data_IF_001474645784
#
_entry.id   IF_001474645784
#
_cell.length_a   1.000
_cell.length_b   1.000
_cell.length_c   1.000
_cell.angle_alpha   90.00
_cell.angle_beta   90.00
_cell.angle_gamma   90.00
#
_symmetry.space_group_name_H-M   'P 1'
#
loop_
_entity.id
_entity.type
_entity.pdbx_description
1 polymer ?
#
# COMPACT_ATOMS: atom_id res chain seq x y z
N UNK A 1 79.65 -15.01 1.27
CA UNK A 1 79.46 -15.11 -0.06
C UNK A 1 78.71 -16.11 -0.98
N UNK A 2 77.56 -16.03 -0.91
CA UNK A 2 76.68 -16.53 -1.31
C UNK A 2 76.43 -17.57 -2.99
N UNK A 3 76.82 -18.52 -3.14
CA UNK A 3 77.13 -18.98 -4.55
C UNK A 3 75.67 -19.39 -5.74
N UNK A 4 76.30 -18.10 -6.79
CA UNK A 4 75.10 -17.79 -7.85
C UNK A 4 74.14 -18.93 -8.17
N UNK A 5 75.19 -20.22 -8.20
CA UNK A 5 74.60 -21.38 -9.21
C UNK A 5 73.73 -21.93 -8.02
N UNK A 6 73.52 -22.18 -6.95
CA UNK A 6 72.00 -22.73 -5.81
C UNK A 6 71.04 -21.78 -5.83
N UNK A 7 71.38 -20.63 -6.55
CA UNK A 7 69.90 -19.69 -6.60
C UNK A 7 69.17 -20.21 -7.83
N UNK A 8 69.80 -20.40 -9.27
CA UNK A 8 69.19 -21.30 -10.39
C UNK A 8 68.54 -22.37 -10.05
N UNK A 9 68.81 -23.05 -9.27
CA UNK A 9 68.42 -24.32 -9.51
C UNK A 9 67.17 -24.57 -8.20
N UNK A 10 67.31 -23.52 -7.33
CA UNK A 10 66.32 -23.35 -6.54
C UNK A 10 64.82 -22.85 -6.91
N UNK A 11 64.90 -21.58 -7.75
CA UNK A 11 64.29 -21.55 -9.24
C UNK A 11 63.77 -22.52 -9.87
N UNK A 12 64.70 -23.03 -10.85
CA UNK A 12 64.28 -24.18 -11.51
C UNK A 12 63.07 -25.38 -10.79
N UNK A 13 63.10 -25.61 -9.59
CA UNK A 13 63.05 -26.86 -8.67
C UNK A 13 61.28 -25.95 -8.47
N UNK A 14 61.54 -24.97 -8.10
CA UNK A 14 60.42 -24.44 -7.92
C UNK A 14 59.09 -23.95 -9.44
N UNK A 15 59.73 -23.90 -9.97
CA UNK A 15 58.69 -23.93 -11.38
C UNK A 15 58.46 -25.22 -11.50
N UNK A 16 59.38 -26.28 -11.70
CA UNK A 16 59.00 -27.72 -12.00
C UNK A 16 58.11 -28.05 -10.82
N UNK A 17 57.65 -27.46 -8.94
CA UNK A 17 56.56 -28.02 -8.20
C UNK A 17 55.46 -27.26 -8.58
N UNK A 18 55.07 -26.17 -9.60
CA UNK A 18 54.79 -25.03 -9.73
C UNK A 18 53.52 -25.83 -11.14
N UNK A 19 54.86 -26.32 -11.93
CA UNK A 19 54.01 -27.05 -13.04
C UNK A 19 53.34 -28.52 -12.83
N UNK A 20 53.80 -29.90 -11.70
CA UNK A 20 53.36 -30.61 -10.97
C UNK A 20 51.48 -30.12 -10.49
N UNK A 21 52.30 -29.34 -9.85
CA UNK A 21 50.82 -28.48 -8.95
C UNK A 21 49.81 -27.98 -10.27
N UNK A 22 49.86 -27.48 -11.67
CA UNK A 22 49.13 -27.43 -12.84
C UNK A 22 48.58 -28.45 -13.19
N UNK A 23 49.85 -29.36 -13.63
CA UNK A 23 48.78 -30.71 -14.14
C UNK A 23 47.72 -31.50 -13.15
N UNK A 24 48.34 -31.39 -12.11
CA UNK A 24 47.44 -31.93 -11.13
C UNK A 24 45.73 -30.92 -10.69
N UNK A 25 45.99 -29.96 -11.31
CA UNK A 25 44.76 -29.08 -10.91
C UNK A 25 43.94 -29.16 -12.73
N UNK A 26 44.94 -29.21 -13.75
CA UNK A 26 44.29 -29.34 -15.15
C UNK A 26 43.57 -31.01 -15.10
N UNK A 27 44.37 -32.03 -14.44
CA UNK A 27 43.72 -33.10 -14.65
C UNK A 27 42.00 -32.92 -13.71
N UNK A 28 42.13 -32.29 -12.48
CA UNK A 28 40.60 -32.09 -11.81
C UNK A 28 39.83 -31.60 -12.69
N UNK A 29 40.00 -30.47 -13.57
CA UNK A 29 39.11 -29.73 -14.22
C UNK A 29 38.73 -30.59 -15.47
N UNK A 30 39.78 -31.26 -15.88
CA UNK A 30 39.40 -32.37 -16.96
C UNK A 30 38.72 -33.49 -16.70
N UNK A 31 38.72 -33.77 -15.76
CA UNK A 31 37.93 -35.03 -15.01
C UNK A 31 36.62 -34.66 -14.66
N UNK A 32 36.42 -32.98 -14.57
CA UNK A 32 34.98 -32.19 -14.49
C UNK A 32 34.41 -32.03 -16.49
N UNK A 33 34.95 -32.61 -17.67
CA UNK A 33 34.46 -33.23 -18.83
C UNK A 33 33.44 -34.37 -18.35
N UNK A 34 32.26 -33.23 -17.39
CA UNK A 34 30.86 -33.66 -17.92
C UNK A 34 30.99 -35.34 -17.94
N UNK A 35 30.24 -35.95 -17.17
CA UNK A 35 29.57 -37.63 -17.85
C UNK A 35 28.26 -36.83 -18.00
N UNK A 36 28.28 -36.02 -19.16
CA UNK A 36 26.86 -36.04 -19.71
C UNK A 36 26.69 -37.40 -20.06
N UNK A 37 26.04 -37.77 -19.30
CA UNK A 37 24.86 -39.08 -19.62
C UNK A 37 24.25 -37.79 -20.61
N UNK A 38 24.03 -38.06 -21.37
CA UNK A 38 23.22 -37.36 -22.43
C UNK A 38 21.69 -37.99 -22.36
N UNK A 39 21.31 -37.55 -21.41
CA UNK A 39 19.95 -37.69 -21.23
C UNK A 39 19.48 -37.24 -21.37
N UNK A 40 18.83 -37.52 -22.61
CA UNK A 40 18.40 -37.01 -24.01
C UNK A 40 16.88 -36.15 -23.19
N UNK A 41 16.37 -35.18 -23.30
CA UNK A 41 15.04 -34.60 -22.14
C UNK A 41 13.75 -35.61 -23.43
N UNK A 42 12.89 -36.75 -22.73
CA UNK A 42 12.50 -36.90 -22.99
C UNK A 42 10.79 -36.25 -23.46
N UNK A 43 10.06 -36.22 -24.65
CA UNK A 43 9.60 -35.38 -25.28
C UNK A 43 8.35 -35.26 -24.06
N UNK A 44 7.90 -36.64 -23.61
CA UNK A 44 7.17 -36.30 -22.06
C UNK A 44 7.23 -35.26 -21.44
N UNK A 45 8.75 -35.16 -20.43
CA UNK A 45 9.43 -34.07 -19.34
C UNK A 45 9.48 -32.47 -19.84
N UNK A 46 9.38 -32.71 -21.32
CA UNK A 46 9.22 -31.51 -21.79
C UNK A 46 7.86 -30.81 -22.03
N UNK A 47 7.00 -32.07 -22.58
CA UNK A 47 5.64 -31.72 -22.27
C UNK A 47 5.08 -31.15 -20.44
N UNK A 48 5.16 -31.55 -20.06
CA UNK A 48 4.95 -31.76 -18.46
C UNK A 48 5.54 -30.56 -18.18
N UNK A 49 6.59 -30.32 -18.36
CA UNK A 49 7.43 -29.02 -17.84
C UNK A 49 6.95 -27.49 -18.17
N UNK A 50 6.46 -27.74 -19.24
CA UNK A 50 5.68 -27.18 -20.12
C UNK A 50 4.52 -26.64 -19.23
N UNK A 51 3.99 -27.87 -19.31
CA UNK A 51 2.21 -27.79 -19.20
C UNK A 51 2.76 -27.07 -17.41
N UNK A 52 3.47 -27.07 -16.69
CA UNK A 52 3.36 -26.98 -15.32
C UNK A 52 3.92 -25.69 -15.08
N UNK A 53 5.01 -24.94 -16.23
CA UNK A 53 4.81 -23.54 -16.65
C UNK A 53 3.98 -22.99 -16.59
N UNK A 54 3.15 -23.19 -17.85
CA UNK A 54 2.28 -22.41 -18.27
C UNK A 54 0.81 -22.31 -17.59
N UNK A 55 0.91 -23.22 -16.38
CA UNK A 55 -0.06 -22.94 -15.54
C UNK A 55 -0.22 -22.24 -14.26
N UNK A 56 1.45 -22.25 -13.88
CA UNK A 56 1.67 -21.69 -13.09
C UNK A 56 2.03 -19.91 -13.37
N UNK A 57 2.52 -19.77 -14.93
CA UNK A 57 1.99 -17.75 -15.45
C UNK A 57 0.28 -17.65 -15.60
N UNK A 58 -0.13 -18.68 -15.91
CA UNK A 58 -1.91 -18.08 -15.80
C UNK A 58 -2.29 -17.88 -14.65
N UNK A 59 -1.38 -18.61 -13.44
CA UNK A 59 -1.66 -18.27 -12.04
C UNK A 59 -1.64 -16.79 -11.51
N UNK A 60 -0.29 -16.25 -11.70
CA UNK A 60 0.28 -15.41 -11.56
C UNK A 60 -0.36 -14.31 -12.40
N UNK A 61 -0.71 -13.93 -13.54
CA UNK A 61 -1.28 -12.70 -14.30
C UNK A 61 -2.88 -12.76 -13.42
N UNK A 62 -3.69 -13.73 -12.97
CA UNK A 62 -4.43 -13.60 -12.22
C UNK A 62 -4.52 -12.87 -10.71
N UNK A 63 -3.42 -13.19 -10.26
CA UNK A 63 -2.72 -12.76 -8.87
C UNK A 63 -2.60 -11.33 -9.25
N UNK A 64 -2.14 -11.17 -9.82
CA UNK A 64 -1.83 -9.68 -10.38
C UNK A 64 -2.90 -8.53 -10.58
N UNK A 65 -3.95 -8.88 -11.57
CA UNK A 65 -4.99 -8.52 -11.52
C UNK A 65 -5.69 -7.98 -10.77
N UNK A 66 -5.57 -9.16 -9.62
CA UNK A 66 -6.08 -9.03 -8.46
C UNK A 66 -5.71 -8.02 -7.42
N UNK A 67 -4.31 -8.15 -7.32
CA UNK A 67 -3.60 -7.20 -6.32
C UNK A 67 -3.65 -5.82 -7.19
N UNK A 68 -3.79 -5.29 -8.47
CA UNK A 68 -3.90 -4.07 -8.82
C UNK A 68 -4.91 -3.73 -8.52
N UNK A 69 -6.46 -4.29 -8.47
CA UNK A 69 -7.73 -4.30 -8.03
C UNK A 69 -7.92 -3.28 -6.26
N UNK A 70 -7.06 -4.45 -5.74
CA UNK A 70 -7.28 -4.42 -4.53
C UNK A 70 -6.45 -2.71 -4.07
N UNK A 71 -5.06 -2.71 -4.25
CA UNK A 71 -4.32 -1.77 -4.29
C UNK A 71 -5.09 -0.28 -4.79
N UNK A 72 -6.07 -0.15 -5.97
CA UNK A 72 -6.97 0.88 -6.49
C UNK A 72 -7.55 1.41 -5.47
N UNK A 73 -8.68 0.29 -4.74
CA UNK A 73 -9.23 0.54 -3.88
C UNK A 73 -8.79 0.53 -2.53
N UNK A 74 -7.54 0.38 -2.11
CA UNK A 74 -7.04 0.87 -1.09
C UNK A 74 -6.48 2.22 -0.71
N UNK A 75 -5.89 2.48 -2.11
CA UNK A 75 -6.32 4.41 -2.67
C UNK A 75 -6.93 5.51 -2.32
N UNK A 76 -8.21 4.44 -2.86
CA UNK A 76 -9.43 5.61 -3.02
C UNK A 76 -10.16 5.80 -1.45
N UNK A 77 -9.29 4.66 -1.03
CA UNK A 77 -9.90 4.39 0.69
C UNK A 77 -8.88 5.26 1.55
N UNK A 78 -7.78 5.73 1.17
CA UNK A 78 -7.25 6.22 1.82
C UNK A 78 -7.03 7.87 1.67
N UNK A 79 -7.47 8.26 0.60
CA UNK A 79 -8.15 9.51 0.31
C UNK A 79 -8.76 10.14 0.24
N UNK A 80 -9.93 9.04 0.91
CA UNK A 80 -11.09 9.15 1.55
C UNK A 80 -11.10 9.90 2.51
N UNK A 81 -10.05 8.80 3.45
CA UNK A 81 -10.28 8.75 4.94
C UNK A 81 -9.28 9.95 5.01
N UNK A 82 -7.96 11.00 4.58
CA UNK A 82 -7.78 11.91 4.78
C UNK A 82 -8.62 13.28 4.16
N UNK A 83 -9.12 12.94 3.26
CA UNK A 83 -10.08 14.12 3.23
C UNK A 83 -11.33 14.58 3.88
N UNK A 84 -11.59 13.36 4.66
CA UNK A 84 -12.60 13.34 5.62
C UNK A 84 -11.92 14.01 7.35
N UNK A 85 -10.73 13.74 7.49
CA UNK A 85 -9.67 13.99 8.37
C UNK A 85 -9.64 15.51 8.63
N UNK A 86 -9.01 16.18 7.00
CA UNK A 86 -8.92 17.73 6.68
C UNK A 86 -10.87 18.06 7.11
N UNK A 87 -11.64 17.65 6.72
CA UNK A 87 -13.05 18.09 7.21
C UNK A 87 -12.95 18.42 8.68
N UNK A 88 -13.33 16.98 9.63
CA UNK A 88 -13.20 17.26 10.30
C UNK A 88 -12.22 17.99 11.36
N UNK A 89 -11.22 18.11 10.72
CA UNK A 89 -9.88 19.25 11.53
C UNK A 89 -10.53 20.68 11.48
N UNK A 90 -10.86 20.72 10.69
CA UNK A 90 -11.73 22.07 10.38
C UNK A 90 -12.89 21.91 10.77
N UNK A 91 -14.11 21.28 10.95
CA UNK A 91 -15.23 21.60 11.60
C UNK A 91 -14.79 22.08 13.54
N UNK A 92 -13.82 20.68 13.89
CA UNK A 92 -13.17 20.79 15.19
C UNK A 92 -12.22 22.75 15.54
N UNK A 93 -11.66 23.04 14.52
CA UNK A 93 -11.59 24.13 14.55
C UNK A 93 -12.49 25.22 14.81
N UNK A 94 -13.33 25.21 14.30
CA UNK A 94 -14.44 26.05 14.39
C UNK A 94 -15.40 25.87 15.69
N UNK A 95 -15.57 24.65 16.01
CA UNK A 95 -15.86 24.27 17.80
C UNK A 95 -15.06 25.03 18.43
N UNK A 96 -13.72 25.02 18.45
CA UNK A 96 -13.07 25.24 19.47
C UNK A 96 -13.22 27.45 19.53
N UNK A 97 -13.36 27.81 18.31
CA UNK A 97 -14.02 28.98 18.33
C UNK A 97 -15.55 29.50 19.22
N UNK A 98 -16.14 28.15 19.33
CA UNK A 98 -17.28 28.71 19.15
C UNK A 98 -18.17 28.58 20.43
N UNK A 99 -18.67 29.95 20.98
CA UNK A 99 -18.74 30.10 22.39
C UNK A 99 -20.45 30.52 22.54
N UNK A 100 -20.82 30.92 21.20
CA UNK A 100 -22.34 31.05 21.56
C UNK A 100 -23.49 29.64 22.13
N UNK A 101 -24.36 29.80 22.76
CA UNK A 101 -25.13 29.20 22.79
C UNK A 101 -25.89 29.19 24.64
N UNK A 102 -26.29 28.65 25.09
CA UNK A 102 -26.84 28.51 26.05
C UNK A 102 -26.38 26.71 26.24
N UNK A 103 -26.36 26.65 28.35
CA UNK A 103 -26.36 24.90 28.07
C UNK A 103 -27.19 24.54 27.77
N UNK A 104 -26.87 23.16 27.57
CA UNK A 104 -27.88 22.08 26.92
C UNK A 104 -28.43 22.43 25.77
N UNK A 105 -27.75 23.32 24.85
CA UNK A 105 -28.17 23.29 23.65
C UNK A 105 -27.02 23.90 22.53
N UNK A 106 -25.70 23.96 23.27
CA UNK A 106 -24.36 24.37 22.12
C UNK A 106 -24.67 23.42 20.50
N UNK A 107 -24.80 22.13 21.22
CA UNK A 107 -24.59 20.91 19.54
C UNK A 107 -25.58 21.57 18.66
N UNK A 108 -26.77 21.74 18.98
CA UNK A 108 -28.00 22.49 17.68
C UNK A 108 -27.51 23.99 17.35
N UNK A 109 -27.31 24.75 18.16
CA UNK A 109 -26.80 26.37 17.85
C UNK A 109 -25.44 26.04 17.01
N UNK A 110 -24.56 25.20 17.13
CA UNK A 110 -23.27 25.20 16.60
C UNK A 110 -23.76 24.31 14.99
N UNK A 111 -24.09 23.27 15.39
CA UNK A 111 -24.73 22.37 13.90
C UNK A 111 -25.37 23.46 12.97
N UNK A 112 -26.20 24.24 13.38
CA UNK A 112 -27.35 25.42 12.40
C UNK A 112 -25.55 26.80 11.87
N UNK A 113 -25.16 27.01 12.96
CA UNK A 113 -23.89 27.84 12.59
C UNK A 113 -23.10 27.12 11.38
N UNK A 114 -22.74 25.89 11.00
CA UNK A 114 -21.81 24.83 9.90
C UNK A 114 -22.71 24.62 8.87
N UNK A 115 -24.33 24.03 9.05
CA UNK A 115 -24.64 23.68 8.37
C UNK A 115 -24.67 24.14 6.80
N UNK A 116 -24.40 25.57 6.50
CA UNK A 116 -24.26 26.18 5.46
C UNK A 116 -23.00 25.87 4.91
N UNK A 117 -21.74 26.48 5.47
CA UNK A 117 -20.62 26.09 4.76
C UNK A 117 -20.22 24.25 4.84
N UNK A 118 -20.78 23.69 5.43
CA UNK A 118 -20.86 21.97 5.82
C UNK A 118 -21.82 21.58 5.37
N UNK A 119 -22.69 21.55 4.30
CA UNK A 119 -23.73 21.02 4.21
C UNK A 119 -23.99 19.30 4.63
N UNK A 120 -25.13 18.70 4.37
CA UNK A 120 -25.27 17.43 5.13
C UNK A 120 -25.39 16.30 3.72
N UNK A 121 -25.71 17.34 2.79
CA UNK A 121 -25.84 16.31 1.15
C UNK A 121 -25.36 17.40 0.06
N UNK A 122 -24.40 16.84 -1.00
CA UNK A 122 -24.25 18.03 -1.77
C UNK A 122 -22.86 18.26 -2.20
N UNK A 123 -21.97 18.07 -1.31
CA UNK A 123 -20.59 17.93 -1.32
C UNK A 123 -20.24 16.76 -1.94
N UNK A 124 -19.33 17.52 -2.94
CA UNK A 124 -18.78 16.59 -3.65
C UNK A 124 -17.00 16.94 -4.01
N UNK A 125 -16.31 16.06 -3.28
CA UNK A 125 -14.66 16.17 -4.18
C UNK A 125 -14.09 15.04 -4.88
N UNK A 126 -13.02 16.02 -5.72
CA UNK A 126 -12.76 15.10 -7.16
C UNK A 126 -11.33 14.67 -6.81
N UNK A 127 -11.31 13.48 -6.75
CA UNK A 127 -10.04 12.84 -7.14
C UNK A 127 -9.70 11.97 -8.09
N UNK A 128 -8.13 12.29 -8.86
CA UNK A 128 -8.09 10.75 -10.03
C UNK A 128 -8.93 10.39 -11.05
N UNK A 129 -9.83 11.91 -11.33
CA UNK A 129 -10.35 11.91 -12.27
C UNK A 129 -12.14 11.19 -11.81
N UNK A 130 -12.35 10.84 -10.88
CA UNK A 130 -13.28 10.61 -9.80
C UNK A 130 -14.10 11.53 -9.29
N UNK A 131 -15.18 11.78 -9.13
CA UNK A 131 -15.91 12.71 -8.62
C UNK A 131 -16.57 11.87 -7.03
N UNK A 132 -16.52 12.01 -5.89
CA UNK A 132 -17.27 11.23 -4.92
C UNK A 132 -18.02 12.17 -4.45
N UNK A 133 -19.23 11.36 -3.82
CA UNK A 133 -20.16 12.54 -3.14
C UNK A 133 -20.01 12.35 -1.72
N UNK A 134 -20.21 12.90 -0.99
CA UNK A 134 -20.00 13.27 0.43
C UNK A 134 -21.64 13.13 1.18
N UNK A 135 -21.64 13.07 2.22
CA UNK A 135 -22.93 13.16 3.09
C UNK A 135 -22.38 13.65 4.93
N UNK A 136 -22.50 14.22 5.33
CA UNK A 136 -22.63 14.38 6.47
C UNK A 136 -23.99 14.10 7.21
N UNK A 137 -24.05 13.00 8.43
CA UNK A 137 -25.30 13.22 9.11
C UNK A 137 -24.87 14.29 10.21
N UNK A 138 -25.95 14.98 10.53
CA UNK A 138 -25.54 15.83 12.20
C UNK A 138 -26.18 15.22 12.93
N UNK A 139 -25.94 15.14 13.99
CA UNK A 139 -26.81 14.62 15.33
C UNK A 139 -26.51 15.40 16.82
N UNK A 140 -27.00 16.50 17.27
CA UNK A 140 -27.04 17.39 17.85
C UNK A 140 -27.69 17.17 19.16
N UNK A 141 -26.98 16.52 20.27
CA UNK A 141 -27.24 16.04 21.51
C UNK A 141 -26.70 16.81 22.48
N UNK A 142 -27.69 17.91 22.77
CA UNK A 142 -27.35 18.75 24.47
C UNK A 142 -26.23 19.52 24.02
N UNK A 143 -25.18 19.55 24.15
CA UNK A 143 -23.74 20.25 24.06
C UNK A 143 -22.82 19.49 23.40
N UNK A 144 -23.18 18.45 22.74
CA UNK A 144 -22.40 17.99 22.13
C UNK A 144 -22.82 17.79 20.18
N UNK A 145 -22.43 17.69 18.95
CA UNK A 145 -22.27 17.49 17.97
C UNK A 145 -21.81 16.23 17.22
N UNK A 146 -22.56 15.35 17.44
CA UNK A 146 -22.10 13.85 16.45
C UNK A 146 -22.44 14.51 14.87
N UNK A 147 -21.01 14.03 14.09
CA UNK A 147 -21.27 14.04 12.62
C UNK A 147 -20.71 12.22 12.41
N UNK A 148 -21.78 11.80 11.51
CA UNK A 148 -21.68 10.99 10.78
C UNK A 148 -21.17 11.01 9.37
N UNK A 149 -20.11 10.66 9.22
CA UNK A 149 -19.79 10.61 7.86
C UNK A 149 -19.44 9.64 6.55
N UNK A 150 -20.00 9.86 5.41
CA UNK A 150 -19.90 8.49 4.80
C UNK A 150 -19.65 9.29 3.04
N UNK A 151 -18.91 8.36 2.36
CA UNK A 151 -18.14 8.68 1.02
C UNK A 151 -18.77 7.66 0.40
N UNK A 152 -19.45 7.52 -0.96
CA UNK A 152 -20.05 7.38 -1.99
C UNK A 152 -19.40 7.21 -3.05
N UNK A 153 -19.68 6.22 -4.35
CA UNK A 153 -19.18 6.55 -5.61
C UNK A 153 -20.48 7.83 -6.23
N UNK A 154 -20.20 8.46 -7.32
CA UNK A 154 -21.16 8.74 -7.98
C UNK A 154 -22.22 7.84 -9.17
N UNK A 155 -23.50 8.78 -8.71
CA UNK A 155 -24.73 7.66 -9.15
C UNK A 155 -24.39 7.76 -10.39
N UNK A 156 -24.01 8.48 -11.50
CA UNK A 156 -24.11 9.02 -12.66
C UNK A 156 -22.57 8.25 -13.49
N UNK A 157 -22.33 7.10 -14.22
CA UNK A 157 -21.56 6.57 -14.81
C UNK A 157 -20.45 5.55 -14.45
N UNK A 158 -20.63 5.22 -13.15
CA UNK A 158 -19.58 4.22 -12.13
C UNK A 158 -20.25 2.91 -12.90
N UNK A 159 -19.01 2.18 -12.61
CA UNK A 159 -18.60 1.13 -13.21
C UNK A 159 -19.26 -0.31 -12.92
N UNK A 160 -19.65 0.08 -11.38
CA UNK A 160 -20.12 -0.59 -10.60
C UNK A 160 -21.37 -0.05 -10.00
N UNK A 161 -22.87 -1.01 -10.34
CA UNK A 161 -23.78 -0.45 -10.07
C UNK A 161 -24.47 -0.82 -8.64
N UNK A 162 -23.44 -0.66 -7.66
CA UNK A 162 -23.25 -1.53 -6.22
C UNK A 162 -23.47 -0.21 -5.13
N UNK A 163 -24.46 0.80 -5.24
CA UNK A 163 -24.47 2.15 -4.64
C UNK A 163 -24.08 1.18 -2.74
N UNK A 164 -22.35 1.24 -2.99
CA UNK A 164 -21.60 0.86 -1.64
C UNK A 164 -21.12 1.95 -1.11
N UNK A 165 -20.75 2.58 -0.18
CA UNK A 165 -19.88 3.13 0.51
C UNK A 165 -18.78 2.59 0.41
N UNK A 166 -17.83 4.38 -0.01
CA UNK A 166 -16.03 3.66 0.00
C UNK A 166 -15.52 3.51 1.20
N UNK A 167 -15.99 4.62 2.12
CA UNK A 167 -15.54 4.70 3.25
C UNK A 167 -16.97 5.59 4.48
N UNK A 168 -17.08 5.06 5.43
CA UNK A 168 -18.27 5.62 6.81
C UNK A 168 -17.69 5.57 8.27
N UNK A 169 -17.64 7.23 8.86
CA UNK A 169 -16.84 7.27 10.02
C UNK A 169 -17.99 7.82 10.72
N UNK A 170 -17.35 7.91 12.36
CA UNK A 170 -18.77 8.71 13.39
C UNK A 170 -17.91 9.64 13.82
N UNK A 171 -17.61 11.04 14.13
CA UNK A 171 -17.29 11.84 14.96
C UNK A 171 -18.19 12.53 15.87
N UNK A 172 -17.60 12.90 16.47
CA UNK A 172 -18.47 14.20 17.95
C UNK A 172 -17.26 15.07 18.18
N UNK A 173 -18.28 16.32 18.14
CA UNK A 173 -17.75 17.57 17.93
C UNK A 173 -18.24 18.73 19.28
N UNK A 174 -17.22 18.79 20.54
CA UNK A 174 -17.68 19.65 21.59
C UNK A 174 -17.14 21.42 21.50
N UNK A 175 -18.78 22.04 21.49
CA UNK A 175 -17.79 23.56 21.19
C UNK A 175 -17.73 24.02 22.17
N UNK A 176 -16.76 24.92 22.21
CA UNK A 176 -15.60 25.86 23.40
C UNK A 176 -16.47 25.91 24.49
N UNK A 177 -17.54 26.61 24.11
CA UNK A 177 -18.29 27.22 25.17
C UNK A 177 -19.07 26.23 26.07
N UNK A 178 -19.25 25.21 25.69
CA UNK A 178 -19.59 23.64 26.57
C UNK A 178 -19.10 23.92 27.88
N UNK A 179 -17.95 23.94 27.76
CA UNK A 179 -16.40 23.61 28.90
C UNK A 179 -17.33 25.06 30.09
N UNK A 180 -17.99 25.87 29.80
CA UNK A 180 -18.51 26.92 30.79
C UNK A 180 -19.65 26.45 31.36
N UNK A 181 -20.52 25.29 31.28
CA UNK A 181 -21.44 24.94 31.82
C UNK A 181 -21.22 24.44 33.19
N UNK A 182 -21.95 24.38 34.47
CA UNK A 182 -22.12 23.56 35.19
C UNK A 182 -22.26 22.04 34.90
N UNK A 183 -21.92 21.34 35.29
CA UNK A 183 -21.96 19.62 35.33
C UNK A 183 -23.58 19.01 35.66
#
# INVERSE_FOLDING_TARGET
>A
MKNPILKNIKEEVKLIGLMNSLKTQIKSISNRQVTNKEQGFSLLEVTVSMLVATGFLLGLAQAMMLSAMVNIRSQEKSQAIAWVDKDIDSINFLASSYTAGTCGTYGSNFQNSIITAYPTTGSNFSFSNSTYNITRTYTATENRLGIQYRVSYPTSGSRVSSAGDVFSTYTEVIPNGTYSCPP
#
